data_IF_589853018008
#
_entry.id   IF_589853018008
#
_cell.length_a   1.000
_cell.length_b   1.000
_cell.length_c   1.000
_cell.angle_alpha   90.00
_cell.angle_beta   90.00
_cell.angle_gamma   90.00
#
_symmetry.space_group_name_H-M   'P 1'
#
loop_
_entity.id
_entity.type
_entity.pdbx_description
1 polymer ?
#
# COMPACT_ATOMS: atom_id res chain seq x y z
N UNK A 1 -33.19 -6.61 -30.82
CA UNK A 1 -32.56 -5.47 -30.42
C UNK A 1 -32.12 -5.44 -28.73
N UNK A 2 -33.50 -5.56 -27.94
CA UNK A 2 -33.98 -5.01 -27.03
C UNK A 2 -32.98 -6.06 -25.95
N UNK A 3 -32.59 -7.03 -25.90
CA UNK A 3 -32.05 -8.33 -25.73
C UNK A 3 -30.43 -7.92 -25.60
N UNK A 4 -29.87 -7.17 -26.90
CA UNK A 4 -28.84 -7.10 -26.44
C UNK A 4 -28.38 -5.69 -26.09
N UNK A 5 -29.46 -4.44 -26.03
CA UNK A 5 -28.95 -3.48 -25.15
C UNK A 5 -28.98 -3.65 -23.41
N UNK A 6 -29.90 -4.78 -23.15
CA UNK A 6 -29.86 -5.05 -21.81
C UNK A 6 -28.92 -6.05 -21.41
N UNK A 7 -28.20 -6.60 -22.41
CA UNK A 7 -26.79 -7.46 -22.32
C UNK A 7 -25.70 -6.65 -21.96
N UNK A 8 -25.67 -5.71 -22.80
CA UNK A 8 -24.48 -4.78 -22.60
C UNK A 8 -24.60 -3.76 -21.40
N UNK A 9 -25.49 -3.43 -21.48
CA UNK A 9 -26.05 -2.41 -20.15
C UNK A 9 -25.37 -3.26 -18.63
N UNK A 10 -25.91 -4.35 -18.33
CA UNK A 10 -25.46 -5.07 -17.64
C UNK A 10 -23.83 -5.35 -17.71
N UNK A 11 -23.16 -5.84 -18.32
CA UNK A 11 -22.04 -5.62 -18.68
C UNK A 11 -21.03 -4.49 -18.46
N UNK A 12 -21.78 -3.36 -18.72
CA UNK A 12 -21.43 -2.09 -18.24
C UNK A 12 -21.17 -1.72 -17.01
N UNK A 13 -22.66 -2.24 -16.32
CA UNK A 13 -22.76 -1.83 -14.91
C UNK A 13 -21.79 -2.83 -13.95
N UNK A 14 -21.71 -3.95 -14.83
CA UNK A 14 -20.64 -4.70 -13.78
C UNK A 14 -19.36 -4.30 -13.69
N UNK A 15 -19.01 -4.08 -15.60
CA UNK A 15 -17.49 -3.50 -15.38
C UNK A 15 -17.14 -2.13 -14.56
N UNK A 16 -18.08 -1.02 -14.23
CA UNK A 16 -18.19 -0.28 -13.60
C UNK A 16 -18.23 -0.37 -12.41
N UNK A 17 -18.97 -1.25 -11.40
CA UNK A 17 -18.79 -1.82 -10.26
C UNK A 17 -17.68 -2.76 -9.44
N UNK A 18 -16.57 -3.07 -10.73
CA UNK A 18 -15.27 -3.59 -10.34
C UNK A 18 -14.77 -2.63 -10.36
N UNK A 19 -14.42 -1.39 -10.45
CA UNK A 19 -13.86 -0.11 -10.06
C UNK A 19 -14.44 0.54 -8.98
N UNK A 20 -15.45 0.35 -9.08
CA UNK A 20 -16.18 1.24 -7.85
C UNK A 20 -15.44 0.90 -6.50
N UNK A 21 -15.07 -0.10 -6.02
CA UNK A 21 -14.36 -1.26 -5.06
C UNK A 21 -13.43 -0.87 -4.72
N UNK A 22 -13.19 0.23 -3.69
CA UNK A 22 -12.65 0.65 -2.80
C UNK A 22 -11.61 -0.57 -1.95
N UNK A 23 -10.57 -1.06 -1.92
CA UNK A 23 -10.01 -1.80 -1.10
C UNK A 23 -10.43 -1.82 0.55
N UNK A 24 -11.12 -1.94 0.98
CA UNK A 24 -11.13 -2.12 2.26
C UNK A 24 -10.20 -2.22 3.28
N UNK A 25 -9.00 -1.28 3.53
CA UNK A 25 -8.38 -1.73 4.22
C UNK A 25 -8.17 -1.78 5.88
N UNK A 26 -9.50 -1.52 6.13
CA UNK A 26 -9.73 -1.41 7.47
C UNK A 26 -9.21 -2.83 8.57
N UNK A 27 -9.07 -3.92 7.58
CA UNK A 27 -9.43 -5.74 8.15
C UNK A 27 -8.06 -5.93 8.26
N UNK A 28 -7.08 -5.55 6.95
CA UNK A 28 -6.12 -5.47 7.09
C UNK A 28 -4.98 -4.61 8.21
N UNK A 29 -5.40 -3.37 8.58
CA UNK A 29 -5.45 -2.41 9.82
C UNK A 29 -5.47 -3.32 11.30
N UNK A 30 -6.71 -3.53 11.09
CA UNK A 30 -7.00 -4.54 12.75
C UNK A 30 -6.39 -5.44 13.15
N UNK A 31 -6.14 -6.53 12.00
CA UNK A 31 -5.26 -7.63 12.04
C UNK A 31 -3.60 -7.74 11.69
N UNK A 32 -3.27 -7.18 11.15
CA UNK A 32 -1.79 -7.12 11.29
C UNK A 32 -1.13 -7.12 12.26
N UNK A 33 -1.31 -5.89 13.23
CA UNK A 33 -0.45 -5.64 14.12
C UNK A 33 -0.95 -7.06 15.28
N UNK A 34 -1.78 -7.19 15.59
CA UNK A 34 -1.71 -8.67 16.29
C UNK A 34 -0.98 -9.67 15.65
N UNK A 35 -1.52 -9.94 14.79
CA UNK A 35 -0.74 -10.83 14.04
C UNK A 35 1.36 -10.68 14.33
N UNK A 36 1.62 -9.71 12.97
CA UNK A 36 3.14 -9.24 13.31
C UNK A 36 3.84 -9.47 14.79
N UNK A 37 3.08 -9.05 16.06
CA UNK A 37 3.17 -8.65 17.08
C UNK A 37 3.67 -10.48 17.93
N UNK A 38 2.99 -11.12 17.54
CA UNK A 38 2.73 -12.62 17.21
C UNK A 38 3.63 -13.37 17.05
N UNK A 39 4.06 -13.10 15.66
CA UNK A 39 5.19 -13.60 14.59
C UNK A 39 6.59 -12.39 15.02
N UNK A 40 7.14 -13.02 16.21
CA UNK A 40 8.74 -12.82 16.45
C UNK A 40 9.58 -12.63 15.45
N UNK A 41 9.05 -11.70 14.46
CA UNK A 41 10.20 -12.71 12.91
C UNK A 41 11.04 -11.55 12.54
N UNK A 42 12.29 -11.82 12.30
CA UNK A 42 13.19 -10.81 11.91
C UNK A 42 12.60 -10.32 10.38
N UNK A 43 11.83 -10.77 9.51
CA UNK A 43 11.35 -10.62 8.57
C UNK A 43 10.38 -9.43 8.07
N UNK A 44 10.05 -9.68 9.48
CA UNK A 44 9.07 -8.01 9.46
C UNK A 44 10.01 -6.90 9.57
N UNK A 45 10.69 -6.62 9.86
CA UNK A 45 11.53 -5.26 10.01
C UNK A 45 11.90 -4.93 8.40
N UNK A 46 11.84 -5.72 7.42
CA UNK A 46 12.04 -5.36 6.19
C UNK A 46 13.82 -4.34 6.01
N UNK A 47 14.24 -5.06 6.29
CA UNK A 47 16.15 -4.78 6.35
C UNK A 47 16.66 -4.30 5.81
N UNK A 48 16.26 -5.29 4.55
CA UNK A 48 17.21 -4.94 2.82
C UNK A 48 16.26 -3.88 2.37
N UNK A 49 15.25 -3.57 2.57
CA UNK A 49 14.26 -2.26 1.79
C UNK A 49 14.63 -1.09 2.70
N UNK A 50 14.42 -1.33 4.20
CA UNK A 50 15.01 0.11 4.37
C UNK A 50 16.19 0.46 4.29
N UNK A 51 17.39 -0.67 4.17
CA UNK A 51 18.91 -0.49 4.14
C UNK A 51 19.09 0.58 2.39
N UNK A 52 18.06 -0.37 1.77
CA UNK A 52 18.46 -0.04 0.29
C UNK A 52 17.89 1.58 0.38
N UNK A 53 16.72 1.74 1.10
CA UNK A 53 15.62 2.86 0.57
C UNK A 53 16.71 4.32 1.42
N UNK A 54 17.26 3.94 2.50
CA UNK A 54 18.23 5.04 3.06
C UNK A 54 19.09 5.35 2.52
N UNK A 55 20.11 4.63 1.75
CA UNK A 55 21.11 4.40 1.20
C UNK A 55 20.49 5.48 -0.05
N UNK A 56 19.65 5.46 -0.83
CA UNK A 56 19.16 6.41 -2.02
C UNK A 56 18.39 7.24 -1.73
N UNK A 57 17.89 7.81 -0.42
CA UNK A 57 17.65 8.87 0.06
C UNK A 57 18.57 9.39 0.68
N UNK A 58 19.75 9.33 1.11
CA UNK A 58 20.49 9.88 2.21
C UNK A 58 20.28 11.42 1.91
N UNK A 59 20.61 11.78 0.72
CA UNK A 59 20.88 13.35 0.55
C UNK A 59 19.62 14.02 0.80
N UNK A 60 18.09 13.32 0.34
CA UNK A 60 17.14 13.92 0.31
C UNK A 60 15.92 13.93 1.32
N UNK A 61 15.81 12.55 2.27
CA UNK A 61 14.71 12.43 3.26
C UNK A 61 15.55 11.74 4.64
N UNK A 62 15.05 11.84 5.63
CA UNK A 62 15.61 11.75 7.02
C UNK A 62 15.00 10.15 6.72
N UNK A 63 15.18 8.83 6.37
CA UNK A 63 14.50 7.40 6.73
C UNK A 63 14.42 7.42 7.62
N UNK A 64 12.92 6.87 8.16
CA UNK A 64 12.72 6.08 9.48
C UNK A 64 12.42 4.47 9.34
N UNK A 65 12.53 3.57 9.83
CA UNK A 65 12.32 2.16 9.47
C UNK A 65 10.71 1.87 9.15
N UNK A 66 10.66 1.30 7.91
CA UNK A 66 9.08 1.05 8.02
C UNK A 66 9.09 -0.66 8.31
N UNK A 67 8.08 -1.25 9.05
CA UNK A 67 7.91 -2.44 9.10
C UNK A 67 6.58 -3.12 8.04
N UNK A 68 6.82 -4.39 7.87
CA UNK A 68 5.90 -5.03 6.74
C UNK A 68 4.59 -4.89 7.38
N UNK A 69 4.34 -4.82 8.82
CA UNK A 69 2.73 -4.47 8.26
C UNK A 69 2.08 -2.86 8.00
N UNK A 70 3.19 -1.74 8.51
CA UNK A 70 3.13 -0.47 8.20
C UNK A 70 3.25 -0.60 6.60
N UNK A 71 3.78 -0.82 5.50
CA UNK A 71 4.14 -1.08 4.40
C UNK A 71 2.90 -2.05 3.52
N UNK A 72 2.36 -3.14 4.42
CA UNK A 72 1.26 -3.53 3.93
C UNK A 72 0.03 -2.63 3.70
N UNK A 73 -0.25 -1.98 4.75
CA UNK A 73 -1.37 -1.38 5.08
C UNK A 73 -1.32 0.23 4.00
N UNK A 74 0.08 0.89 4.10
CA UNK A 74 0.47 1.81 3.05
C UNK A 74 0.10 1.31 1.27
N UNK A 75 0.53 -0.32 1.47
CA UNK A 75 0.28 -0.59 0.03
C UNK A 75 -1.37 -0.93 -0.41
N UNK A 76 -2.33 -1.01 0.38
CA UNK A 76 -3.39 -1.04 0.30
C UNK A 76 -4.43 0.14 -0.07
N UNK A 77 -3.36 1.13 0.94
CA UNK A 77 -4.44 2.52 0.92
C UNK A 77 -3.90 3.48 -0.04
N UNK A 78 -2.50 3.06 -0.63
CA UNK A 78 -2.22 3.73 -2.00
C UNK A 78 -2.30 2.47 -3.10
N UNK A 79 -2.93 1.99 -3.23
CA UNK A 79 -2.70 1.04 -4.38
C UNK A 79 -2.25 1.43 -5.86
N UNK A 80 -3.11 2.16 -5.87
CA UNK A 80 -2.78 3.39 -7.50
C UNK A 80 -1.35 4.18 -7.58
N UNK A 81 -0.90 4.06 -6.67
CA UNK A 81 0.56 4.44 -6.50
C UNK A 81 1.85 3.42 -6.43
N UNK A 82 2.87 3.66 -7.13
CA UNK A 82 4.07 2.96 -7.34
C UNK A 82 4.74 3.11 -6.12
N UNK A 83 4.94 2.29 -5.15
CA UNK A 83 5.79 2.27 -3.70
C UNK A 83 7.22 2.20 -3.90
N UNK A 84 7.71 3.28 -4.57
CA UNK A 84 9.33 3.37 -4.49
C UNK A 84 9.74 4.17 -3.29
N UNK A 85 11.04 3.90 -3.04
CA UNK A 85 11.42 4.66 -1.69
C UNK A 85 11.00 6.21 -1.71
N UNK A 86 10.78 7.43 -2.25
CA UNK A 86 10.41 8.36 -2.29
C UNK A 86 9.04 8.54 -2.51
N UNK A 87 8.26 7.53 -2.66
CA UNK A 87 6.96 7.79 -2.52
C UNK A 87 6.57 7.18 -1.36
N UNK A 88 7.14 6.16 -0.58
CA UNK A 88 7.02 5.56 0.53
C UNK A 88 7.46 6.44 1.49
N UNK A 89 8.47 7.09 1.36
CA UNK A 89 8.87 8.33 2.53
C UNK A 89 8.02 9.50 2.74
N UNK A 90 7.45 9.80 1.71
CA UNK A 90 6.19 10.71 1.36
C UNK A 90 4.96 10.49 2.52
N UNK A 91 4.46 9.46 1.87
CA UNK A 91 3.40 8.48 2.26
C UNK A 91 3.35 8.28 3.82
N UNK A 92 4.85 7.54 4.28
CA UNK A 92 4.71 7.50 5.39
C UNK A 92 4.96 8.71 6.28
N UNK A 93 4.97 9.91 5.74
CA UNK A 93 5.61 11.44 6.40
C UNK A 93 6.59 11.32 6.96
N UNK A 94 7.52 11.16 6.56
CA UNK A 94 9.26 11.05 6.44
C UNK A 94 9.74 12.41 5.99
N UNK A 95 10.80 13.12 7.38
CA UNK A 95 10.70 14.49 7.15
C UNK A 95 11.90 14.75 5.95
N UNK A 96 12.31 15.60 4.99
CA UNK A 96 12.64 15.91 4.39
C UNK A 96 14.47 16.81 4.68
N UNK A 97 15.09 16.59 3.90
CA UNK A 97 16.66 17.02 4.38
C UNK A 97 16.81 18.60 3.94
N UNK A 98 16.33 19.68 4.32
CA UNK A 98 16.15 20.69 3.57
C UNK A 98 15.45 21.03 2.23
#
# INVERSE_FOLDING_TARGET
>A
MRYLCVFSLTLILCCLSIKAQSLNCTRLRENCRPCTRRLVDPINDLEFINSDCREKLRGRWIWRDVRRCDMQIVACENHETRLDCENVARLTGMRRIR
#
